data_IF_718353993482
#
_entry.id   IF_718353993482
#
_cell.length_a   1.000
_cell.length_b   1.000
_cell.length_c   1.000
_cell.angle_alpha   90.00
_cell.angle_beta   90.00
_cell.angle_gamma   90.00
#
_symmetry.space_group_name_H-M   'P 1'
#
loop_
_entity.id
_entity.type
_entity.pdbx_description
1 polymer ?
#
# COMPACT_ATOMS: atom_id res chain seq x y z
N UNK A 1 -5.62 12.26 -29.12
CA UNK A 1 -5.65 11.03 -28.72
C UNK A 1 -6.74 11.52 -27.55
N UNK A 2 -7.80 10.89 -27.30
CA UNK A 2 -8.64 11.85 -25.79
C UNK A 2 -8.31 10.51 -24.65
N UNK A 3 -8.35 11.59 -23.41
CA UNK A 3 -8.01 10.51 -22.72
C UNK A 3 -9.42 10.55 -21.17
N UNK A 4 -9.62 9.68 -20.55
CA UNK A 4 -10.58 9.15 -19.83
C UNK A 4 -10.46 9.18 -18.21
N UNK A 5 -10.62 9.58 -17.40
CA UNK A 5 -10.91 9.30 -15.91
C UNK A 5 -9.30 9.52 -16.05
N UNK A 6 -8.79 10.65 -15.84
CA UNK A 6 -7.36 10.77 -15.33
C UNK A 6 -7.10 11.10 -13.94
N UNK A 7 -8.31 11.66 -13.46
CA UNK A 7 -8.93 12.23 -11.77
C UNK A 7 -8.36 11.02 -10.95
N UNK A 8 -8.79 9.80 -11.50
CA UNK A 8 -9.59 8.82 -10.37
C UNK A 8 -7.87 7.87 -10.54
N UNK A 9 -7.09 8.24 -8.88
CA UNK A 9 -6.40 7.67 -8.23
C UNK A 9 -6.22 6.51 -7.54
N UNK A 10 -5.90 5.35 -7.95
CA UNK A 10 -6.20 4.29 -6.69
C UNK A 10 -4.65 4.03 -5.76
N UNK A 11 -4.92 4.60 -3.99
CA UNK A 11 -4.10 4.34 -3.22
C UNK A 11 -3.74 3.04 -2.90
N UNK A 12 -2.71 2.67 -2.73
CA UNK A 12 -2.49 1.57 -1.71
C UNK A 12 -1.92 2.07 -0.01
N UNK A 13 -2.35 1.66 0.32
CA UNK A 13 -2.56 1.67 2.19
C UNK A 13 -1.05 1.54 2.62
N UNK A 14 -0.47 0.54 2.49
CA UNK A 14 0.47 -0.43 3.08
C UNK A 14 1.58 -0.02 2.35
N UNK A 15 2.52 1.26 1.94
CA UNK A 15 3.68 1.09 1.07
C UNK A 15 5.05 1.73 2.25
N UNK A 16 5.58 0.43 2.15
CA UNK A 16 7.03 0.88 3.09
C UNK A 16 7.37 2.44 3.30
N UNK A 17 7.20 3.07 4.30
CA UNK A 17 7.91 4.54 4.62
C UNK A 17 9.56 4.60 4.30
N UNK A 18 10.45 4.94 3.38
CA UNK A 18 11.54 5.41 3.54
C UNK A 18 11.42 6.78 2.79
N UNK A 19 12.41 7.70 3.93
CA UNK A 19 12.97 8.88 3.46
C UNK A 19 13.60 9.14 2.05
N UNK A 20 13.98 8.41 1.53
CA UNK A 20 15.03 8.50 0.60
C UNK A 20 14.55 7.31 -0.82
N UNK A 21 13.63 7.16 -1.05
CA UNK A 21 13.53 6.30 -2.18
C UNK A 21 12.13 6.83 -3.06
N UNK A 22 12.05 7.21 -4.29
CA UNK A 22 11.27 7.41 -4.97
C UNK A 22 9.79 6.59 -5.09
N UNK A 23 10.37 5.12 -5.39
CA UNK A 23 9.67 4.00 -5.93
C UNK A 23 10.10 3.18 -4.55
N UNK A 24 8.58 3.33 -3.64
CA UNK A 24 7.69 2.42 -2.43
C UNK A 24 7.84 1.18 -2.76
N UNK A 25 8.33 0.57 -1.94
CA UNK A 25 8.33 -1.09 -1.96
C UNK A 25 6.69 -1.00 -1.29
N UNK A 26 6.09 -1.85 -1.74
CA UNK A 26 4.64 -1.93 -1.65
C UNK A 26 4.43 -3.55 -0.74
N UNK A 27 3.80 -3.39 0.51
CA UNK A 27 3.79 -4.41 1.68
C UNK A 27 2.29 -5.02 0.87
N UNK A 28 2.20 -6.47 0.38
CA UNK A 28 1.57 -6.95 0.14
C UNK A 28 -0.19 -6.88 1.20
N UNK A 29 -1.27 -6.67 0.65
CA UNK A 29 -2.84 -6.73 1.41
C UNK A 29 -2.76 -7.55 1.89
N UNK A 30 -2.39 -9.29 1.16
CA UNK A 30 -1.92 -10.41 1.51
C UNK A 30 -1.44 -10.38 3.51
N UNK A 31 -0.80 -9.60 3.80
CA UNK A 31 -0.05 -9.28 5.02
C UNK A 31 -1.14 -8.75 6.17
N UNK A 32 -1.89 -7.54 5.70
CA UNK A 32 -3.35 -7.89 6.37
C UNK A 32 -4.33 -8.64 6.66
N UNK A 33 -4.75 -9.17 5.21
CA UNK A 33 -5.71 -10.23 5.17
C UNK A 33 -5.30 -11.40 6.18
N UNK A 34 -3.99 -11.89 6.42
CA UNK A 34 -3.50 -12.91 7.11
C UNK A 34 -3.07 -12.49 8.79
N UNK A 35 -3.34 -11.39 9.08
CA UNK A 35 -3.86 -11.21 10.18
C UNK A 35 -2.61 -9.78 11.07
N UNK A 36 -1.75 -9.18 10.05
CA UNK A 36 -0.77 -8.17 10.18
C UNK A 36 -1.91 -6.79 10.86
N UNK A 37 -2.25 -6.02 11.59
CA UNK A 37 -2.62 -4.92 12.56
C UNK A 37 -1.92 -3.34 11.95
N UNK A 38 -2.66 -2.71 11.86
CA UNK A 38 -2.42 -1.35 11.80
C UNK A 38 -2.69 -0.33 13.05
N UNK A 39 -1.42 -0.06 13.75
CA UNK A 39 -1.63 0.57 14.79
C UNK A 39 -1.05 2.19 15.25
N UNK A 40 -1.10 2.85 15.80
CA UNK A 40 -0.17 3.80 16.24
C UNK A 40 1.19 3.69 16.92
N UNK A 41 1.79 4.65 17.32
CA UNK A 41 3.01 5.01 18.06
C UNK A 41 2.88 4.24 19.78
N UNK A 42 1.46 4.09 19.82
CA UNK A 42 0.89 3.82 21.23
C UNK A 42 0.37 2.44 21.33
N UNK A 43 0.28 1.75 20.26
CA UNK A 43 0.57 0.52 19.95
C UNK A 43 -1.07 -0.06 19.61
N UNK A 44 -1.86 1.15 19.85
CA UNK A 44 -3.36 1.27 19.32
C UNK A 44 -3.81 0.91 17.64
N UNK A 45 -4.56 -0.29 17.65
CA UNK A 45 -5.09 -0.77 16.77
C UNK A 45 -6.27 0.92 16.13
N UNK A 46 -6.91 1.94 15.10
CA UNK A 46 -7.35 2.69 14.56
C UNK A 46 -8.08 2.55 13.76
N UNK A 47 -7.94 1.16 12.81
CA UNK A 47 -8.74 1.05 11.39
C UNK A 47 -8.92 -0.52 11.33
N UNK A 48 -9.57 -1.04 11.07
CA UNK A 48 -10.03 -2.58 10.32
C UNK A 48 -9.16 -2.35 8.95
N UNK A 49 -8.49 -3.31 9.08
CA UNK A 49 -7.46 -3.40 7.83
C UNK A 49 -7.91 -4.08 6.48
N UNK A 50 -9.05 -4.41 7.22
CA UNK A 50 -9.84 -5.44 6.07
C UNK A 50 -10.62 -4.84 5.24
N UNK A 51 -11.06 -3.32 5.56
CA UNK A 51 -12.06 -2.41 4.78
C UNK A 51 -11.02 -2.26 3.20
N UNK A 52 -12.18 -2.13 2.31
CA UNK A 52 -11.50 -1.21 0.81
C UNK A 52 -10.63 -0.65 1.33
N UNK A 53 -9.41 -0.27 0.35
CA UNK A 53 -7.95 0.21 0.01
C UNK A 53 -8.52 1.68 0.22
N UNK A 54 -9.12 2.44 -0.17
CA UNK A 54 -9.68 3.79 0.06
C UNK A 54 -9.85 4.37 1.24
N UNK A 55 -10.81 3.53 2.03
CA UNK A 55 -11.04 3.59 3.16
C UNK A 55 -9.69 3.68 4.08
N UNK A 56 -9.25 2.86 4.17
CA UNK A 56 -8.00 2.13 4.61
C UNK A 56 -6.84 3.46 4.27
N UNK A 57 -6.42 3.49 3.33
CA UNK A 57 -5.78 4.83 2.81
C UNK A 57 -6.04 6.26 3.57
N UNK A 58 -7.28 6.47 3.76
CA UNK A 58 -8.19 8.15 3.97
C UNK A 58 -8.09 7.96 5.63
N UNK A 59 -8.44 6.42 6.22
CA UNK A 59 -8.35 6.51 7.95
C UNK A 59 -6.31 6.80 8.16
N UNK A 60 -5.93 6.31 7.45
CA UNK A 60 -4.01 6.41 8.00
C UNK A 60 -3.82 7.83 7.77
N UNK A 61 -3.94 8.81 6.62
CA UNK A 61 -4.01 9.60 6.10
C UNK A 61 -4.60 11.30 7.39
N UNK A 62 -5.52 10.97 7.39
CA UNK A 62 -6.26 11.30 8.97
C UNK A 62 -5.61 10.93 10.04
N UNK A 63 -5.08 9.75 10.48
CA UNK A 63 -4.49 9.97 11.13
C UNK A 63 -3.02 10.50 11.67
N UNK A 64 -2.47 9.91 10.20
CA UNK A 64 -1.28 11.02 10.32
C UNK A 64 -1.04 12.39 10.46
N UNK A 65 -2.23 13.21 10.07
CA UNK A 65 -2.18 14.76 9.83
C UNK A 65 -2.80 14.81 11.29
N UNK A 66 -3.94 14.28 12.11
CA UNK A 66 -4.51 14.35 13.49
C UNK A 66 -3.17 14.25 14.69
N UNK A 67 -2.31 13.43 13.90
CA UNK A 67 -0.81 13.42 15.08
C UNK A 67 0.13 14.21 14.64
N UNK A 68 0.27 14.41 13.08
CA UNK A 68 1.54 15.14 12.77
C UNK A 68 2.70 14.00 12.41
N UNK A 69 2.56 12.83 12.08
CA UNK A 69 3.38 12.13 12.08
C UNK A 69 3.43 11.51 10.46
N UNK A 70 4.84 11.40 10.59
CA UNK A 70 5.18 10.45 8.98
C UNK A 70 4.84 9.58 8.87
N UNK A 71 4.29 8.47 9.50
CA UNK A 71 3.89 7.62 8.99
C UNK A 71 3.13 6.41 10.60
N UNK A 72 2.02 5.46 9.92
CA UNK A 72 1.81 4.67 10.90
C UNK A 72 2.30 3.06 10.75
N UNK A 73 2.19 2.32 11.82
CA UNK A 73 2.97 0.79 11.88
C UNK A 73 1.91 0.03 11.48
N UNK A 74 2.86 -1.01 10.92
CA UNK A 74 1.80 -2.27 10.63
C UNK A 74 2.86 -3.53 11.02
N UNK A 75 1.45 -3.72 12.15
CA UNK A 75 2.11 -5.05 13.31
C UNK A 75 2.04 -5.81 12.78
N UNK A 76 2.94 -7.27 12.60
CA UNK A 76 2.79 -8.90 12.12
C UNK A 76 3.11 -9.46 13.39
N UNK A 77 3.78 -9.49 14.08
CA UNK A 77 4.40 -9.70 14.85
C UNK A 77 3.68 -11.10 15.60
N UNK A 78 2.39 -11.04 15.82
CA UNK A 78 2.11 -12.55 16.22
C UNK A 78 1.46 -13.28 15.07
N UNK A 79 2.12 -13.04 14.16
CA UNK A 79 2.01 -14.14 13.02
C UNK A 79 3.64 -15.26 13.06
N UNK A 80 4.64 -14.46 14.30
CA UNK A 80 5.81 -15.59 13.62
C UNK A 80 6.77 -15.83 12.99
N UNK A 81 7.60 -15.87 13.92
CA UNK A 81 8.88 -15.24 12.90
C UNK A 81 9.20 -16.70 11.11
N UNK A 82 9.10 -17.65 11.67
CA UNK A 82 8.98 -18.75 10.92
C UNK A 82 7.89 -18.90 9.71
N UNK A 83 6.87 -17.99 10.16
CA UNK A 83 5.19 -18.48 9.31
C UNK A 83 5.93 -16.93 8.41
N UNK A 84 6.14 -15.90 8.58
CA UNK A 84 6.37 -14.55 8.17
C UNK A 84 7.64 -14.64 7.19
N UNK A 85 8.60 -15.85 7.15
CA UNK A 85 9.78 -15.81 6.91
C UNK A 85 9.52 -17.09 5.61
N UNK A 86 9.02 -17.76 5.48
CA UNK A 86 7.89 -18.86 4.55
C UNK A 86 7.04 -18.60 3.52
N UNK A 87 5.71 -17.82 4.21
CA UNK A 87 4.58 -17.43 3.25
C UNK A 87 4.74 -15.75 2.71
N UNK A 88 6.04 -14.72 3.42
CA UNK A 88 6.36 -13.39 2.94
C UNK A 88 7.55 -12.98 2.69
N UNK A 89 8.15 -14.23 1.86
CA UNK A 89 9.86 -13.89 2.06
C UNK A 89 10.44 -12.86 1.40
N UNK A 90 9.68 -12.53 0.41
CA UNK A 90 9.69 -11.74 0.01
C UNK A 90 9.81 -9.40 0.50
N UNK A 91 8.63 -9.97 1.47
CA UNK A 91 8.47 -8.50 2.13
C UNK A 91 9.64 -9.07 3.54
N UNK A 92 9.58 -9.82 3.69
CA UNK A 92 10.76 -10.22 5.29
C UNK A 92 12.25 -10.02 4.45
N UNK A 93 12.80 -10.27 3.73
CA UNK A 93 14.00 -9.56 3.23
C UNK A 93 14.02 -8.38 3.58
N UNK A 94 13.25 -7.63 2.17
CA UNK A 94 13.24 -6.19 2.00
C UNK A 94 13.05 -5.23 3.53
N UNK A 95 12.68 -5.91 4.45
CA UNK A 95 12.28 -5.52 5.56
C UNK A 95 13.51 -5.29 6.62
N UNK A 96 14.14 -6.51 6.44
CA UNK A 96 16.11 -6.90 7.29
C UNK A 96 16.80 -6.29 5.81
N UNK A 97 16.51 -5.79 5.14
CA UNK A 97 17.33 -4.85 4.19
C UNK A 97 17.29 -3.31 4.37
N UNK A 98 16.21 -2.85 5.09
CA UNK A 98 15.92 -2.02 5.51
C UNK A 98 16.50 -1.74 7.33
N UNK A 99 16.82 -2.77 7.96
CA UNK A 99 17.14 -2.67 9.05
C UNK A 99 16.29 -2.84 9.88
N UNK A 100 14.59 -3.52 9.69
CA UNK A 100 13.52 -3.59 10.56
C UNK A 100 13.45 -5.58 10.78
N UNK A 101 13.61 -5.86 11.80
CA UNK A 101 12.90 -6.82 11.72
C UNK A 101 11.57 -7.59 12.25
N UNK A 102 10.84 -7.67 11.15
CA UNK A 102 9.12 -7.24 11.29
C UNK A 102 8.77 -8.70 11.69
N UNK A 103 9.28 -9.63 12.39
CA UNK A 103 8.79 -10.65 13.66
C UNK A 103 9.41 -9.91 14.97
N UNK A 104 9.99 -8.94 15.14
CA UNK A 104 9.92 -8.27 16.28
C UNK A 104 9.68 -6.93 16.39
N UNK A 105 9.34 -6.14 15.57
CA UNK A 105 9.33 -4.73 15.72
C UNK A 105 7.67 -4.65 14.47
N UNK A 106 7.02 -3.39 14.66
CA UNK A 106 6.34 -3.36 13.46
C UNK A 106 6.72 -2.17 12.49
N UNK A 107 6.04 -2.79 11.02
CA UNK A 107 6.92 -2.18 9.61
C UNK A 107 6.10 -0.92 9.60
N UNK A 108 6.67 0.32 9.60
CA UNK A 108 6.82 1.54 9.09
C UNK A 108 5.98 1.69 7.65
N UNK A 109 4.53 2.14 7.62
CA UNK A 109 4.16 2.09 6.62
C UNK A 109 3.52 3.47 6.26
N UNK A 110 3.04 3.86 4.88
CA UNK A 110 2.09 5.06 4.79
C UNK A 110 1.54 4.96 3.33
N UNK A 111 0.36 5.37 2.89
CA UNK A 111 -0.41 5.45 1.97
C UNK A 111 0.71 5.93 0.86
N UNK A 112 0.70 5.74 -0.82
CA UNK A 112 1.14 5.72 -1.73
C UNK A 112 0.45 5.95 -3.20
N UNK A 113 0.40 6.55 -4.39
CA UNK A 113 -0.15 6.53 -5.04
C UNK A 113 0.25 5.19 -6.23
N UNK A 114 -0.76 4.41 -6.14
CA UNK A 114 -0.43 2.51 -7.03
C UNK A 114 -0.66 2.84 -8.60
N UNK A 115 -1.79 3.05 -8.81
CA UNK A 115 -2.60 3.58 -9.87
C UNK A 115 -3.19 4.64 -10.58
N UNK A 116 -3.09 4.97 -11.54
CA UNK A 116 -4.29 5.80 -11.80
C UNK A 116 -5.54 5.13 -12.98
N UNK A 117 -6.57 4.91 -12.51
CA UNK A 117 -7.91 4.68 -13.18
C UNK A 117 -8.02 4.73 -14.08
N UNK A 118 -7.77 6.34 -14.80
CA UNK A 118 -8.13 6.38 -16.18
C UNK A 118 -7.04 6.12 -16.90
N UNK A 119 -7.12 6.55 -18.76
CA UNK A 119 -6.41 6.13 -19.69
C UNK A 119 -6.28 6.76 -20.90
N UNK A 120 -6.19 6.55 -21.84
CA UNK A 120 -6.91 6.47 -23.06
C UNK A 120 -8.08 6.17 -23.74
N UNK A 121 -9.09 6.67 -23.77
CA UNK A 121 -10.12 6.11 -23.87
C UNK A 121 -10.37 5.51 -25.20
N UNK A 122 -10.88 4.00 -24.93
CA UNK A 122 -11.11 3.14 -26.21
C UNK A 122 -11.96 2.86 -25.97
N UNK A 123 -12.53 2.53 -27.43
CA UNK A 123 -13.99 1.69 -27.64
C UNK A 123 -14.33 0.03 -27.03
N UNK A 124 -14.96 -0.46 -26.98
CA UNK A 124 -15.36 -2.10 -26.83
C UNK A 124 -14.38 -2.79 -27.83
N UNK A 125 -13.78 -2.50 -28.83
CA UNK A 125 -12.93 -3.18 -29.92
C UNK A 125 -11.70 -2.65 -29.19
N UNK A 126 -11.69 -1.81 -28.42
CA UNK A 126 -10.02 -1.21 -27.94
C UNK A 126 -9.39 -0.27 -29.41
N UNK A 127 -10.51 0.24 -29.69
CA UNK A 127 -10.29 1.59 -30.73
C UNK A 127 -10.15 2.85 -29.88
N UNK A 128 -8.87 3.62 -30.17
CA UNK A 128 -8.96 5.05 -29.66
C UNK A 128 -9.09 5.99 -30.60
N UNK A 129 -9.35 7.19 -30.23
CA UNK A 129 -9.67 8.24 -31.02
C UNK A 129 -8.72 8.94 -32.19
N UNK A 130 -8.05 7.93 -32.71
CA UNK A 130 -7.22 8.22 -33.31
C UNK A 130 -6.89 6.78 -34.39
N UNK A 131 -6.90 7.35 -35.95
CA UNK A 131 -7.12 6.35 -36.86
C UNK A 131 -5.74 5.43 -36.56
N UNK A 132 -6.36 3.59 -37.18
CA UNK A 132 -5.26 3.09 -36.83
C UNK A 132 -4.52 2.79 -35.38
N UNK A 133 -4.73 3.38 -34.42
CA UNK A 133 -4.44 2.76 -33.02
C UNK A 133 -5.13 2.23 -32.36
N UNK A 134 -4.23 1.35 -31.45
CA UNK A 134 -5.63 0.56 -30.36
C UNK A 134 -4.88 0.64 -28.77
N UNK A 135 -5.59 0.87 -27.92
CA UNK A 135 -4.84 0.31 -26.74
C UNK A 135 -5.87 -0.59 -25.93
N UNK A 136 -5.10 -0.81 -24.49
CA UNK A 136 -5.60 -2.21 -23.52
C UNK A 136 -4.71 -1.73 -22.46
#
# INVERSE_FOLDING_TARGET
MKLKDLKYIQLHPTAFHSKCERRKFLISESLRGEGARLIDDEGNRFVDELQPRDFVSEAILKHKADKDIPCVLLDAREMGEDYLKNRFPKIYNYCLEQGIDMAKEPIPVSPCQHYFMGGIEVDSFCKTSMTNLFAC
#
